data_IF_750051430814
#
_entry.id   IF_750051430814
#
_cell.length_a   1.000
_cell.length_b   1.000
_cell.length_c   1.000
_cell.angle_alpha   90.00
_cell.angle_beta   90.00
_cell.angle_gamma   90.00
#
_symmetry.space_group_name_H-M   'P 1'
#
loop_
_entity.id
_entity.type
_entity.pdbx_description
1 polymer ?
#
# COMPACT_ATOMS: atom_id res chain seq x y z
N UNK A 1 -35.50 -49.44 -22.97
CA UNK A 1 -34.16 -48.22 -21.89
C UNK A 1 -33.95 -46.73 -23.13
N UNK A 2 -33.83 -47.64 -24.16
CA UNK A 2 -32.62 -46.25 -24.91
C UNK A 2 -33.73 -45.64 -25.81
N UNK A 3 -35.13 -46.30 -26.39
CA UNK A 3 -36.51 -45.72 -27.01
C UNK A 3 -36.76 -44.66 -26.22
N UNK A 4 -36.97 -45.03 -25.05
CA UNK A 4 -37.42 -44.39 -24.10
C UNK A 4 -36.70 -42.83 -23.65
N UNK A 5 -35.35 -42.77 -23.76
CA UNK A 5 -34.41 -41.46 -23.73
C UNK A 5 -34.20 -40.83 -24.94
N UNK A 6 -34.55 -41.34 -26.28
CA UNK A 6 -34.89 -40.95 -27.54
C UNK A 6 -35.91 -40.19 -27.72
N UNK A 7 -37.21 -40.52 -27.19
CA UNK A 7 -38.80 -40.21 -27.05
C UNK A 7 -37.92 -38.32 -26.36
N UNK A 8 -37.22 -38.56 -24.90
CA UNK A 8 -37.59 -37.18 -24.32
C UNK A 8 -36.26 -36.56 -24.58
N UNK A 9 -35.23 -36.58 -25.99
CA UNK A 9 -34.12 -35.88 -26.11
C UNK A 9 -34.25 -34.84 -26.10
N UNK A 10 -35.31 -34.14 -26.69
CA UNK A 10 -35.48 -32.49 -26.87
C UNK A 10 -35.80 -31.66 -25.18
N UNK A 11 -36.42 -32.88 -24.12
CA UNK A 11 -36.93 -32.04 -22.78
C UNK A 11 -35.83 -32.76 -22.16
N UNK A 12 -34.42 -33.23 -22.55
CA UNK A 12 -33.22 -33.37 -21.56
C UNK A 12 -32.37 -32.42 -22.06
N UNK A 13 -32.23 -32.34 -23.53
CA UNK A 13 -31.39 -31.33 -24.00
C UNK A 13 -31.67 -30.14 -23.60
N UNK A 14 -32.90 -29.36 -23.45
CA UNK A 14 -33.67 -27.84 -22.95
C UNK A 14 -33.66 -27.96 -21.23
N UNK A 15 -33.48 -29.11 -20.43
CA UNK A 15 -33.81 -29.08 -19.77
C UNK A 15 -32.09 -28.86 -18.81
N UNK A 16 -31.29 -29.29 -19.55
CA UNK A 16 -29.73 -29.43 -19.70
C UNK A 16 -28.82 -28.10 -19.77
N UNK A 17 -29.42 -27.72 -21.13
CA UNK A 17 -29.17 -26.32 -21.70
C UNK A 17 -29.72 -24.68 -20.16
N UNK A 18 -31.32 -25.18 -19.72
CA UNK A 18 -31.82 -24.34 -18.70
C UNK A 18 -30.67 -24.55 -17.37
N UNK A 19 -30.25 -26.18 -17.07
CA UNK A 19 -29.53 -26.41 -16.01
C UNK A 19 -28.37 -25.07 -16.45
N UNK A 20 -27.76 -25.62 -17.42
CA UNK A 20 -26.08 -24.75 -17.33
C UNK A 20 -26.08 -23.02 -17.42
N UNK A 21 -27.63 -22.73 -17.16
CA UNK A 21 -27.58 -21.44 -17.73
C UNK A 21 -27.98 -21.02 -15.83
N UNK A 22 -28.74 -21.65 -15.45
CA UNK A 22 -28.64 -21.59 -13.81
C UNK A 22 -27.70 -21.74 -13.13
N UNK A 23 -26.94 -22.73 -13.53
CA UNK A 23 -25.54 -22.86 -12.49
C UNK A 23 -24.59 -21.59 -12.79
N UNK A 24 -24.54 -21.19 -14.48
CA UNK A 24 -23.60 -20.31 -14.87
C UNK A 24 -24.06 -18.90 -13.75
N UNK A 25 -25.26 -18.05 -13.78
CA UNK A 25 -25.96 -17.27 -12.92
C UNK A 25 -25.81 -17.32 -11.36
N UNK A 26 -25.53 -18.54 -11.48
CA UNK A 26 -25.70 -18.70 -9.76
C UNK A 26 -24.08 -18.75 -9.49
N UNK A 27 -23.26 -19.22 -10.19
CA UNK A 27 -22.15 -18.97 -10.18
C UNK A 27 -21.27 -17.64 -9.80
N UNK A 28 -22.03 -16.48 -10.96
CA UNK A 28 -21.57 -15.25 -11.49
C UNK A 28 -22.41 -14.82 -9.84
N UNK A 29 -23.45 -15.16 -9.71
CA UNK A 29 -23.88 -14.03 -8.29
C UNK A 29 -23.45 -14.44 -7.10
N UNK A 30 -22.76 -15.74 -6.97
CA UNK A 30 -22.57 -16.08 -5.60
C UNK A 30 -20.53 -16.08 -5.94
N UNK A 31 -19.98 -15.28 -6.72
CA UNK A 31 -18.71 -15.05 -6.79
C UNK A 31 -18.55 -13.58 -5.99
N UNK A 32 -17.82 -13.87 -4.66
CA UNK A 32 -17.32 -12.24 -3.60
C UNK A 32 -16.82 -11.67 -4.51
N UNK A 33 -17.58 -10.21 -4.68
CA UNK A 33 -16.88 -9.01 -5.25
C UNK A 33 -15.56 -8.52 -4.25
N UNK A 34 -13.92 -8.68 -5.14
CA UNK A 34 -12.98 -8.27 -4.40
C UNK A 34 -13.31 -7.43 -3.50
N UNK A 35 -12.73 -7.27 -2.65
CA UNK A 35 -13.06 -5.71 -1.42
C UNK A 35 -11.74 -6.10 -0.51
N UNK A 36 -11.04 -4.81 -0.15
CA UNK A 36 -10.06 -4.63 0.26
C UNK A 36 -10.24 -4.37 1.95
N UNK A 37 -9.64 -5.35 3.18
CA UNK A 37 -9.68 -4.74 4.03
C UNK A 37 -9.25 -3.03 4.64
N UNK A 38 -9.54 -2.39 5.57
CA UNK A 38 -9.60 -1.44 6.19
C UNK A 38 -8.43 -1.69 7.57
N UNK A 39 -7.68 -1.75 7.52
CA UNK A 39 -6.27 -2.00 9.17
C UNK A 39 -6.30 -0.76 9.93
N UNK A 40 -6.97 -0.91 10.91
CA UNK A 40 -6.67 -0.28 12.33
C UNK A 40 -5.40 -0.86 13.17
N UNK A 41 -5.22 -0.16 14.14
CA UNK A 41 -4.12 -0.29 14.94
C UNK A 41 -4.52 -1.88 15.73
N UNK A 42 -5.47 -2.19 16.22
CA UNK A 42 -5.81 -3.10 16.59
C UNK A 42 -5.54 -4.31 15.70
N UNK A 43 -5.83 -4.16 14.49
CA UNK A 43 -5.24 -5.44 13.40
C UNK A 43 -3.72 -5.93 13.11
N UNK A 44 -3.07 -5.50 13.69
CA UNK A 44 -1.78 -5.29 13.00
C UNK A 44 -0.99 -6.01 14.34
N UNK A 45 -0.07 -6.31 14.11
CA UNK A 45 0.96 -6.81 15.49
C UNK A 45 1.14 -5.82 16.54
N UNK A 46 0.82 -5.99 17.51
CA UNK A 46 1.17 -4.92 18.38
C UNK A 46 2.32 -4.52 18.76
N UNK A 47 3.83 -5.20 18.30
CA UNK A 47 5.18 -4.91 18.42
C UNK A 47 4.95 -3.61 17.09
N UNK A 48 4.66 -3.63 16.16
CA UNK A 48 4.32 -2.75 15.16
C UNK A 48 3.58 -1.57 15.47
N UNK A 49 2.87 -1.46 16.61
CA UNK A 49 2.43 -0.24 16.37
C UNK A 49 2.09 0.24 17.91
N UNK A 50 1.96 1.81 18.17
CA UNK A 50 2.57 2.51 19.60
C UNK A 50 1.58 1.90 20.15
N UNK A 51 1.95 1.71 21.53
CA UNK A 51 0.57 1.53 22.61
C UNK A 51 -0.12 2.35 22.81
N UNK A 52 -0.30 3.73 23.06
CA UNK A 52 -1.39 4.55 23.03
C UNK A 52 -2.50 4.68 21.72
N UNK A 53 -2.01 3.52 20.73
CA UNK A 53 -2.76 3.43 19.78
C UNK A 53 -3.70 2.05 19.17
N UNK A 54 -3.25 1.22 20.31
CA UNK A 54 -3.81 -0.22 20.40
C UNK A 54 -4.78 -0.56 19.95
N UNK A 55 -5.58 0.02 21.27
CA UNK A 55 -6.74 -0.04 21.71
C UNK A 55 -7.97 0.45 20.22
N UNK A 56 -7.62 1.15 19.25
CA UNK A 56 -8.02 1.49 18.65
C UNK A 56 -8.64 0.08 17.46
N UNK A 57 -9.74 -0.06 17.71
CA UNK A 57 -10.14 -0.79 16.40
C UNK A 57 -11.05 -0.58 15.12
N UNK A 58 -11.14 0.59 15.09
CA UNK A 58 -12.07 1.32 14.15
C UNK A 58 -11.67 3.18 14.11
N UNK A 59 -11.81 3.48 12.11
CA UNK A 59 -11.73 4.54 11.86
C UNK A 59 -10.48 4.89 12.46
N UNK A 60 -9.57 4.30 12.08
CA UNK A 60 -8.35 4.46 11.55
C UNK A 60 -7.39 5.39 10.35
N UNK A 61 -7.16 6.39 10.57
CA UNK A 61 -6.19 7.44 9.68
C UNK A 61 -5.61 8.38 9.46
N UNK A 62 -4.46 8.15 8.86
CA UNK A 62 -3.34 8.22 8.68
C UNK A 62 -3.55 10.23 9.05
N UNK A 63 -2.61 10.98 10.02
CA UNK A 63 -2.64 11.38 10.75
C UNK A 63 -2.11 12.88 9.63
N UNK A 64 -2.30 13.90 10.65
CA UNK A 64 -2.03 15.30 9.67
C UNK A 64 -0.20 15.51 9.78
N UNK A 65 0.28 15.92 8.72
CA UNK A 65 1.79 16.16 8.77
C UNK A 65 2.73 17.00 7.92
N UNK A 66 3.33 17.58 8.06
CA UNK A 66 4.11 18.47 7.02
C UNK A 66 5.74 18.07 7.28
N UNK A 67 6.01 18.20 5.92
CA UNK A 67 8.01 17.58 6.04
C UNK A 67 8.12 18.28 4.65
N UNK A 68 9.28 18.01 4.39
CA UNK A 68 10.07 18.60 3.22
C UNK A 68 10.45 17.47 2.48
N UNK A 69 9.74 18.14 0.94
CA UNK A 69 10.76 16.67 -0.06
C UNK A 69 12.23 17.18 -0.83
N UNK A 70 12.25 16.06 -1.06
CA UNK A 70 13.56 16.12 -2.37
C UNK A 70 14.05 17.43 -3.22
N UNK A 71 13.22 18.60 -3.21
CA UNK A 71 13.08 20.41 -3.91
C UNK A 71 12.75 21.07 -3.41
N UNK A 72 12.82 20.76 -1.42
CA UNK A 72 12.43 21.67 -0.89
C UNK A 72 11.30 22.65 -0.69
N UNK A 73 10.21 21.51 -1.07
CA UNK A 73 9.25 21.79 -1.18
C UNK A 73 8.40 21.82 0.06
N UNK A 74 7.53 21.85 1.09
CA UNK A 74 6.35 21.64 1.86
C UNK A 74 5.15 20.25 1.54
N UNK A 75 5.45 19.07 1.79
CA UNK A 75 4.47 18.16 1.76
C UNK A 75 3.72 17.98 2.65
N UNK A 76 2.56 17.57 2.80
CA UNK A 76 1.47 17.62 3.69
C UNK A 76 0.38 16.61 3.27
N UNK A 77 -0.33 16.36 4.06
CA UNK A 77 -1.24 15.39 3.89
C UNK A 77 -2.35 15.73 2.87
N UNK A 78 -2.38 17.02 2.73
CA UNK A 78 -3.36 17.90 1.77
C UNK A 78 -3.04 17.30 0.48
N UNK A 79 -1.48 17.22 -0.27
CA UNK A 79 -1.02 17.13 -1.27
C UNK A 79 -1.73 15.22 -1.91
N UNK A 80 -1.95 14.47 -1.18
CA UNK A 80 -2.51 13.36 -0.98
C UNK A 80 -3.39 13.32 -0.85
N UNK A 81 -4.85 14.56 -0.61
CA UNK A 81 -6.24 14.32 -0.38
C UNK A 81 -6.88 13.84 -2.17
N UNK A 82 -7.76 12.80 -1.64
CA UNK A 82 -8.33 12.36 -2.89
C UNK A 82 -7.42 11.06 -3.49
N UNK A 83 -6.44 10.83 -3.31
CA UNK A 83 -4.90 9.80 -3.84
C UNK A 83 -5.21 8.66 -3.03
N UNK A 84 -5.20 7.72 -3.85
CA UNK A 84 -3.99 6.46 -3.35
C UNK A 84 -3.00 6.85 -3.77
N UNK A 85 -2.31 5.60 -2.59
CA UNK A 85 -0.47 6.03 -2.28
C UNK A 85 -0.09 4.94 -1.73
N UNK A 86 0.80 4.66 -2.02
CA UNK A 86 2.01 3.82 -1.34
C UNK A 86 2.96 4.76 -0.59
N UNK A 87 3.43 4.53 1.21
CA UNK A 87 3.63 5.08 1.50
C UNK A 87 5.12 3.69 2.11
N UNK A 88 6.79 4.30 2.42
CA UNK A 88 7.43 3.35 3.08
C UNK A 88 8.70 4.45 3.52
N UNK A 89 9.38 3.77 4.67
CA UNK A 89 10.19 3.86 5.31
C UNK A 89 11.38 3.99 5.30
N UNK A 90 12.71 4.47 4.81
CA UNK A 90 13.70 4.95 4.15
C UNK A 90 15.11 5.86 4.53
N UNK A 91 16.53 5.12 3.86
CA UNK A 91 17.01 6.02 4.50
C UNK A 91 18.24 5.59 3.48
N UNK A 92 19.29 6.64 3.10
CA UNK A 92 19.94 7.30 1.37
C UNK A 92 21.32 6.33 1.33
N UNK A 93 21.74 5.75 3.23
CA UNK A 93 22.60 5.54 3.83
C UNK A 93 22.30 3.53 3.32
N UNK A 94 21.58 2.86 3.24
CA UNK A 94 21.13 1.70 3.35
C UNK A 94 21.73 1.01 2.42
N UNK A 95 22.35 -0.21 2.27
CA UNK A 95 23.29 -0.77 1.05
C UNK A 95 22.50 -1.98 1.50
N UNK A 96 21.63 -2.76 1.88
CA UNK A 96 21.11 -3.92 2.14
C UNK A 96 19.52 -3.86 1.24
N UNK A 97 18.30 -3.40 2.25
CA UNK A 97 16.91 -3.52 1.04
C UNK A 97 16.58 -2.36 0.79
N UNK A 98 16.80 -1.61 0.78
CA UNK A 98 16.62 -0.24 0.38
C UNK A 98 16.40 0.09 -1.19
N UNK A 99 17.80 -0.56 -1.55
CA UNK A 99 18.29 -0.05 -3.33
C UNK A 99 17.12 -0.99 -3.71
N UNK A 100 16.40 -2.40 -3.70
CA UNK A 100 15.98 -3.37 -4.24
C UNK A 100 14.35 -2.42 -3.93
N UNK A 101 13.72 -2.45 -2.85
CA UNK A 101 12.25 -1.32 -2.54
C UNK A 101 12.41 -0.26 -3.36
N UNK A 102 13.60 0.67 -3.62
CA UNK A 102 13.20 1.65 -4.34
C UNK A 102 13.30 1.37 -5.59
N UNK A 103 13.98 0.50 -6.32
CA UNK A 103 13.79 0.06 -7.32
C UNK A 103 12.05 -0.77 -7.75
N UNK A 104 11.50 -1.19 -6.78
CA UNK A 104 10.06 -1.76 -7.23
C UNK A 104 9.23 -0.48 -7.02
N UNK A 105 9.44 0.38 -6.23
CA UNK A 105 8.76 1.64 -5.92
C UNK A 105 8.76 2.28 -7.84
N UNK A 106 10.08 2.09 -8.08
CA UNK A 106 10.33 3.06 -9.35
C UNK A 106 9.52 2.22 -10.74
N UNK A 107 9.19 1.07 -10.53
CA UNK A 107 8.30 -0.08 -11.22
C UNK A 107 6.94 0.43 -11.13
N UNK A 108 6.45 0.31 -9.72
CA UNK A 108 5.29 1.08 -9.59
C UNK A 108 4.96 2.30 -10.32
N UNK A 109 5.95 3.47 -9.59
CA UNK A 109 5.92 4.32 -10.44
C UNK A 109 5.40 4.57 -12.02
N UNK A 110 6.13 3.58 -12.72
CA UNK A 110 6.14 3.21 -14.05
C UNK A 110 4.56 2.97 -14.70
N UNK A 111 4.07 2.08 -13.66
CA UNK A 111 3.27 1.20 -13.92
C UNK A 111 1.62 2.10 -13.90
N UNK A 112 1.74 3.40 -13.07
CA UNK A 112 0.94 4.06 -12.98
C UNK A 112 1.31 5.25 -13.40
N UNK A 113 2.01 5.80 -14.02
CA UNK A 113 2.50 6.98 -14.69
C UNK A 113 1.30 8.06 -15.03
N UNK A 114 0.87 7.47 -16.02
CA UNK A 114 -0.52 8.15 -16.41
C UNK A 114 -1.23 8.20 -15.28
N UNK A 115 -1.44 7.69 -14.30
CA UNK A 115 -2.78 7.46 -13.51
C UNK A 115 -2.80 8.75 -12.51
N UNK A 116 -3.39 9.96 -12.48
CA UNK A 116 -2.93 11.23 -11.67
C UNK A 116 -3.86 10.93 -10.16
N UNK A 117 -4.08 9.95 -10.20
CA UNK A 117 -5.02 9.33 -8.79
C UNK A 117 -4.01 8.78 -7.91
N UNK A 118 -2.86 7.85 -8.36
CA UNK A 118 -2.07 7.48 -7.71
C UNK A 118 -0.83 7.96 -7.02
N UNK A 119 -0.33 8.14 -6.40
CA UNK A 119 1.49 9.13 -5.88
C UNK A 119 2.14 7.98 -5.00
N UNK A 120 3.24 8.36 -4.52
CA UNK A 120 4.14 7.73 -3.65
C UNK A 120 4.43 9.10 -2.64
N UNK A 121 5.34 8.11 -1.30
CA UNK A 121 5.42 8.97 -0.49
C UNK A 121 6.61 7.70 0.26
N UNK A 122 7.72 8.18 -0.02
CA UNK A 122 9.00 7.77 0.99
C UNK A 122 9.40 8.79 2.11
N UNK A 123 9.43 8.42 3.67
CA UNK A 123 10.10 9.10 4.15
C UNK A 123 11.67 8.60 4.98
N UNK A 124 12.34 9.37 5.20
CA UNK A 124 13.70 9.22 5.56
C UNK A 124 13.60 9.11 7.00
N UNK A 125 14.36 8.26 7.68
CA UNK A 125 14.12 7.56 8.79
C UNK A 125 15.39 8.23 9.51
N UNK A 126 16.45 8.97 8.80
CA UNK A 126 17.61 9.26 9.07
C UNK A 126 17.46 10.66 8.44
N UNK A 127 16.75 11.62 9.04
CA UNK A 127 16.87 12.94 8.42
C UNK A 127 18.07 13.71 8.40
N UNK A 128 18.92 13.80 9.83
CA UNK A 128 20.19 14.37 10.13
C UNK A 128 21.26 14.21 8.86
N UNK A 129 21.21 12.67 7.86
CA UNK A 129 22.20 12.46 6.81
C UNK A 129 21.37 12.65 5.77
N UNK A 130 19.93 12.77 5.62
CA UNK A 130 19.58 12.77 4.47
C UNK A 130 18.65 14.25 4.15
N UNK A 131 19.37 15.10 4.05
CA UNK A 131 18.74 16.41 3.59
C UNK A 131 18.49 16.44 2.12
N UNK A 132 17.78 17.62 2.06
CA UNK A 132 17.04 18.06 0.80
C UNK A 132 18.16 18.03 -0.19
N UNK A 133 19.44 18.02 -0.40
CA UNK A 133 20.37 17.95 -1.41
C UNK A 133 20.72 16.51 -1.53
N UNK A 134 20.95 15.79 -0.86
CA UNK A 134 20.89 13.98 -0.76
C UNK A 134 20.15 13.20 -0.95
N UNK A 135 18.45 13.76 -1.06
CA UNK A 135 18.03 12.87 -1.63
C UNK A 135 17.08 13.56 -2.60
N UNK A 136 17.85 14.66 -3.07
CA UNK A 136 17.63 15.33 -4.35
C UNK A 136 18.58 14.18 -5.70
N UNK A 137 19.85 13.93 -4.85
CA UNK A 137 20.84 13.05 -5.02
C UNK A 137 20.56 11.71 -5.60
N UNK A 138 20.00 10.95 -4.75
CA UNK A 138 18.92 9.28 -4.73
C UNK A 138 18.01 9.83 -5.32
N UNK A 139 17.20 10.66 -5.74
CA UNK A 139 15.72 10.75 -6.56
C UNK A 139 16.36 10.57 -8.19
N UNK A 140 17.62 11.54 -7.88
CA UNK A 140 18.20 11.67 -9.45
C UNK A 140 18.82 10.09 -10.04
N UNK A 141 19.33 8.92 -8.65
CA UNK A 141 19.81 8.34 -9.09
C UNK A 141 18.57 6.98 -9.60
N UNK A 142 17.52 7.49 -9.13
CA UNK A 142 16.40 6.57 -8.95
C UNK A 142 15.79 6.41 -10.28
N UNK A 143 15.58 7.91 -10.77
CA UNK A 143 14.59 8.49 -11.77
C UNK A 143 13.23 8.50 -10.96
N UNK A 144 13.46 9.71 -9.95
CA UNK A 144 11.84 9.68 -9.14
C UNK A 144 11.21 10.77 -9.71
N UNK A 145 9.92 10.39 -9.83
CA UNK A 145 9.32 11.91 -10.71
C UNK A 145 8.89 12.64 -9.41
N UNK A 146 9.16 13.76 -9.37
CA UNK A 146 8.86 14.87 -8.20
C UNK A 146 7.22 15.11 -8.22
N UNK A 147 6.42 14.79 -9.31
CA UNK A 147 4.94 15.17 -9.53
C UNK A 147 4.42 13.87 -9.51
N UNK A 148 4.74 12.35 -9.08
CA UNK A 148 4.41 11.21 -8.60
C UNK A 148 4.95 10.72 -7.63
N UNK A 149 6.21 11.06 -7.20
CA UNK A 149 6.97 10.51 -5.50
C UNK A 149 7.54 11.89 -4.72
N UNK A 150 6.94 11.80 -3.85
CA UNK A 150 8.17 12.77 -2.88
C UNK A 150 8.85 11.77 -1.89
N UNK A 151 10.21 12.37 -1.68
CA UNK A 151 11.06 11.67 -0.20
C UNK A 151 11.43 12.95 0.22
N UNK A 152 10.74 12.51 1.49
CA UNK A 152 10.60 13.85 2.58
C UNK A 152 11.22 13.51 3.38
N UNK A 153 12.05 14.52 3.70
CA UNK A 153 13.07 14.78 5.25
C UNK A 153 12.08 15.56 6.48
N UNK A 154 13.01 15.58 7.44
CA UNK A 154 12.28 16.58 8.59
C UNK A 154 12.53 16.23 10.08
N UNK A 155 11.46 16.16 10.91
CA UNK A 155 11.78 16.06 12.40
C UNK A 155 12.24 14.60 12.35
N UNK A 156 13.09 13.98 13.00
CA UNK A 156 13.07 12.61 13.36
C UNK A 156 11.79 11.73 14.41
N UNK A 157 11.54 12.97 15.33
CA UNK A 157 10.90 12.23 16.50
C UNK A 157 8.87 12.52 15.87
N UNK A 158 8.70 13.36 15.07
CA UNK A 158 7.52 13.44 14.07
C UNK A 158 7.55 12.48 12.84
N UNK A 159 8.67 12.22 12.02
CA UNK A 159 8.68 10.83 11.46
C UNK A 159 8.30 9.44 11.77
N UNK A 160 8.74 9.22 13.23
CA UNK A 160 8.99 7.69 13.69
C UNK A 160 7.59 8.10 14.09
N UNK A 161 6.55 9.11 14.93
CA UNK A 161 5.34 8.84 15.28
C UNK A 161 4.80 8.62 14.27
N UNK A 162 4.56 9.08 12.96
CA UNK A 162 4.01 8.85 11.65
C UNK A 162 3.82 7.30 11.86
N UNK A 163 4.86 6.60 11.70
CA UNK A 163 5.42 5.22 11.27
C UNK A 163 4.90 4.46 12.20
N UNK A 164 5.04 4.96 13.57
CA UNK A 164 3.93 3.95 14.63
C UNK A 164 2.77 3.94 14.36
N UNK A 165 2.07 5.03 14.81
CA UNK A 165 0.61 5.52 15.13
C UNK A 165 -0.03 6.04 14.08
N UNK A 166 0.54 6.17 13.01
CA UNK A 166 -0.43 6.58 11.21
C UNK A 166 -0.42 5.61 10.61
N UNK A 167 0.61 5.13 10.40
CA UNK A 167 0.96 4.17 9.14
C UNK A 167 1.26 2.51 9.61
N UNK A 168 1.95 2.36 10.98
CA UNK A 168 1.39 0.99 11.27
C UNK A 168 2.79 0.18 10.87
N UNK A 169 3.82 0.83 10.33
CA UNK A 169 5.41 0.41 9.91
C UNK A 169 6.52 -0.19 10.69
N UNK A 170 6.00 0.09 12.02
CA UNK A 170 7.75 -0.04 12.71
C UNK A 170 7.45 -0.83 13.89
N UNK A 171 8.30 -1.75 14.04
CA UNK A 171 8.48 -2.39 14.85
C UNK A 171 9.02 -1.36 16.42
N UNK A 172 8.37 -2.01 17.84
CA UNK A 172 9.43 -1.15 18.70
C UNK A 172 10.17 -2.72 19.34
N UNK A 173 10.75 -1.83 19.55
CA UNK A 173 12.05 -2.13 19.55
C UNK A 173 11.99 -1.51 21.98
N UNK A 174 13.05 -2.38 21.80
CA UNK A 174 13.33 -2.24 23.86
C UNK A 174 13.16 -0.61 23.88
N UNK A 175 12.87 0.19 25.16
CA UNK A 175 13.12 1.32 25.07
C UNK A 175 14.33 2.09 24.66
N UNK A 176 15.33 1.22 25.03
CA UNK A 176 16.94 2.00 24.51
C UNK A 176 17.20 1.84 22.54
N UNK A 177 16.07 1.30 22.12
CA UNK A 177 16.21 0.90 20.92
C UNK A 177 14.68 1.64 20.06
N UNK A 178 13.77 2.01 20.93
CA UNK A 178 12.92 2.78 20.42
C UNK A 178 13.44 4.13 19.69
N UNK A 179 14.70 4.62 19.61
CA UNK A 179 15.08 5.51 18.66
C UNK A 179 15.96 5.09 17.66
N UNK A 180 16.21 3.53 17.48
CA UNK A 180 17.08 3.24 17.07
C UNK A 180 17.27 2.59 15.60
N UNK A 181 16.00 2.33 14.73
CA UNK A 181 16.16 2.07 13.73
C UNK A 181 14.50 1.14 13.30
N UNK A 182 14.12 2.26 12.38
CA UNK A 182 12.71 2.22 12.03
C UNK A 182 13.52 1.44 10.52
N UNK A 183 13.30 -0.03 10.38
CA UNK A 183 13.70 -1.11 9.55
C UNK A 183 12.81 -1.68 9.40
N UNK A 184 12.43 -1.48 8.13
CA UNK A 184 11.07 -2.41 7.34
C UNK A 184 11.18 -2.20 6.18
N UNK A 185 11.13 -3.72 5.54
CA UNK A 185 10.57 -3.99 4.24
C UNK A 185 9.40 -3.61 3.47
N UNK A 186 8.09 -3.11 4.46
CA UNK A 186 7.20 -3.15 4.39
C UNK A 186 6.65 -1.59 3.37
N UNK A 187 5.82 -1.62 2.32
CA UNK A 187 5.13 -0.93 1.89
C UNK A 187 3.64 -0.42 2.38
N UNK A 188 3.14 0.47 2.13
CA UNK A 188 1.53 0.72 3.14
C UNK A 188 0.62 1.41 1.84
N UNK A 189 -0.23 0.43 1.89
CA UNK A 189 -1.26 1.35 0.60
C UNK A 189 -2.04 1.70 1.47
N UNK A 190 -2.41 3.58 1.04
CA UNK A 190 -3.21 4.00 1.78
C UNK A 190 -4.41 4.56 0.89
N UNK A 191 -5.56 4.61 0.92
CA UNK A 191 -6.49 4.76 -0.23
C UNK A 191 -7.02 6.54 0.36
N UNK A 192 -7.78 6.95 -0.38
CA UNK A 192 -8.22 8.37 -0.48
C UNK A 192 -8.91 8.93 0.41
N UNK A 193 -9.39 8.03 1.22
CA UNK A 193 -10.10 8.28 2.45
C UNK A 193 -9.20 8.42 3.52
N UNK A 194 -7.52 8.44 3.29
CA UNK A 194 -6.37 7.97 4.10
C UNK A 194 -6.37 7.19 5.04
N UNK A 195 -6.74 5.80 5.01
CA UNK A 195 -6.84 4.69 5.78
C UNK A 195 -5.82 3.58 4.92
N UNK A 196 -5.26 2.58 6.07
CA UNK A 196 -4.48 1.35 5.33
C UNK A 196 -5.39 0.67 4.75
N UNK A 197 -5.05 -0.05 3.86
CA UNK A 197 -5.57 -1.08 2.91
C UNK A 197 -4.90 -2.07 3.04
N UNK A 198 -3.29 -2.24 2.94
CA UNK A 198 -2.54 -2.76 3.31
C UNK A 198 -0.98 -3.23 3.69
N UNK A 199 -0.10 -4.04 3.92
CA UNK A 199 0.91 -3.78 3.87
C UNK A 199 1.54 -4.97 3.00
N UNK A 200 2.84 -4.67 2.44
CA UNK A 200 3.51 -5.60 1.27
C UNK A 200 4.64 -5.41 1.62
N UNK A 201 5.37 -6.60 1.43
CA UNK A 201 7.10 -6.77 1.48
C UNK A 201 7.55 -6.00 0.15
N UNK A 202 8.56 -5.03 0.25
CA UNK A 202 8.82 -4.33 -0.81
C UNK A 202 10.41 -5.23 -1.28
N UNK A 203 10.59 -5.86 -0.77
CA UNK A 203 11.62 -6.94 -1.49
C UNK A 203 11.06 -8.33 -2.63
N UNK A 204 9.56 -8.09 -2.36
CA UNK A 204 9.01 -10.01 -2.50
C UNK A 204 8.23 -9.44 -4.18
N UNK A 205 8.68 -10.05 -4.90
CA UNK A 205 8.34 -9.83 -6.08
C UNK A 205 6.35 -9.92 -6.32
N UNK A 206 5.79 -11.54 -5.54
CA UNK A 206 5.00 -11.56 -5.35
C UNK A 206 3.83 -10.20 -5.03
N UNK A 207 4.42 -10.12 -3.68
CA UNK A 207 3.54 -9.04 -2.88
C UNK A 207 3.71 -7.72 -3.72
N UNK A 208 4.55 -7.06 -4.81
CA UNK A 208 4.37 -6.07 -5.85
C UNK A 208 3.56 -6.10 -6.77
N UNK A 209 3.17 -7.48 -7.47
CA UNK A 209 2.00 -8.06 -7.79
C UNK A 209 0.65 -7.98 -7.68
N UNK A 210 0.57 -8.07 -5.80
CA UNK A 210 -0.51 -8.09 -5.25
C UNK A 210 -0.70 -6.73 -4.95
N UNK A 211 -0.07 -5.92 -4.79
CA UNK A 211 0.19 -4.37 -4.21
C UNK A 211 -0.47 -3.41 -6.03
N UNK A 212 0.41 -3.56 -6.91
CA UNK A 212 -0.44 -3.18 -8.47
C UNK A 212 -1.93 -3.66 -8.53
N UNK A 213 -2.18 -4.79 -8.03
CA UNK A 213 -3.67 -5.50 -8.32
C UNK A 213 -4.41 -4.41 -7.37
N UNK A 214 -4.17 -3.98 -6.32
CA UNK A 214 -4.65 -3.63 -4.78
C UNK A 214 -5.17 -2.39 -5.31
N UNK A 215 -3.93 -1.56 -5.57
CA UNK A 215 -4.01 -0.40 -5.92
C UNK A 215 -4.64 0.20 -7.40
N UNK A 216 -5.10 -1.14 -8.24
CA UNK A 216 -5.83 -0.95 -9.33
C UNK A 216 -7.00 -0.91 -9.32
N UNK A 217 -7.66 -2.12 -7.94
CA UNK A 217 -8.82 -2.17 -7.58
C UNK A 217 -9.05 -0.84 -7.04
N UNK A 218 -8.49 -0.44 -5.93
CA UNK A 218 -8.98 0.85 -5.14
C UNK A 218 -9.35 2.20 -6.40
N UNK A 219 -8.30 2.33 -7.61
CA UNK A 219 -8.46 3.30 -8.25
C UNK A 219 -9.89 3.50 -9.04
N UNK A 220 -10.23 2.34 -9.20
CA UNK A 220 -11.45 1.50 -10.06
C UNK A 220 -12.75 1.79 -8.85
N UNK A 221 -12.85 2.18 -7.84
CA UNK A 221 -13.95 2.16 -6.44
C UNK A 221 -14.72 3.30 -6.78
#
# INVERSE_FOLDING_TARGET
MLEFLKKYRLFFGVFFVLSAIILSLFYSALKPKKTLPIFNPADVNPELVDSTVQYKSKYHTIADFSFINQNGKTITQKDYEGKIYVADFFFTTCGSICPKMTTNLSDIQKAFASNPKVKLLSFTVFPETDSVPVLKAYAKKYNVDENKWNLVTGDKKEIYTMARKSYLAVKLGKPSELYDMVHTENFVLVDTKKRVRGFYDGTNKDDMKRLIEDITFLANE
#
